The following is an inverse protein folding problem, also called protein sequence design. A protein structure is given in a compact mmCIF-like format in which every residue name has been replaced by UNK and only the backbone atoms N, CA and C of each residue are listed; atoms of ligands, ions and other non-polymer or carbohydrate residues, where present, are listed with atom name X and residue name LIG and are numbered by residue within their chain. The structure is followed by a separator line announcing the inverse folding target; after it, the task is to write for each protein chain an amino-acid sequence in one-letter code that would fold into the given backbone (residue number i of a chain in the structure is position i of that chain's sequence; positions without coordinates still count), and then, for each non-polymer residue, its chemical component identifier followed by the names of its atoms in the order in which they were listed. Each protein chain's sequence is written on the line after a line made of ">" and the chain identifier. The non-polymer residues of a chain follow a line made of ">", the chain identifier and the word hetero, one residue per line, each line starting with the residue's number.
data_IF_246717858268
#
_entry.id   IF_246717858268
#
_cell.length_a   1.000
_cell.length_b   1.000
_cell.length_c   1.000
_cell.angle_alpha   90.00
_cell.angle_beta   90.00
_cell.angle_gamma   90.00
#
_symmetry.space_group_name_H-M   'P 1'
#
loop_
_entity.id
_entity.type
_entity.pdbx_description
1 polymer ?
#
# COMPACT_ATOMS: atom_id res chain seq x y z
N UNK A 1 -9.80 28.38 5.91
CA UNK A 1 -9.90 27.13 6.20
C UNK A 1 -10.76 27.03 7.03
N UNK A 2 -11.07 27.67 8.30
CA UNK A 2 -12.48 27.91 8.81
C UNK A 2 -13.99 27.74 8.33
N UNK A 3 -14.20 28.63 7.07
CA UNK A 3 -15.36 28.30 6.70
C UNK A 3 -15.71 26.97 5.80
N UNK A 4 -14.38 26.36 5.39
CA UNK A 4 -14.32 25.18 4.73
C UNK A 4 -14.85 23.97 6.00
N UNK A 5 -14.33 24.05 6.86
CA UNK A 5 -14.59 22.84 8.02
C UNK A 5 -16.00 23.24 8.36
N UNK A 6 -16.26 24.07 8.89
CA UNK A 6 -17.68 24.60 9.16
C UNK A 6 -18.89 24.36 7.60
N UNK A 7 -18.57 23.84 6.66
CA UNK A 7 -19.49 23.63 5.98
C UNK A 7 -19.66 22.17 5.42
N UNK A 8 -18.07 21.80 5.73
CA UNK A 8 -18.75 19.91 5.69
C UNK A 8 -18.82 19.64 6.76
N UNK A 9 -19.02 19.85 7.83
CA UNK A 9 -19.86 19.58 8.96
C UNK A 9 -21.37 19.89 9.52
N UNK A 10 -21.80 20.48 7.93
CA UNK A 10 -23.37 21.04 8.06
C UNK A 10 -23.99 20.32 7.00
N UNK A 11 -22.97 19.48 5.65
CA UNK A 11 -23.25 18.60 5.02
C UNK A 11 -23.40 16.86 5.46
N UNK A 12 -23.64 16.88 6.77
CA UNK A 12 -23.30 15.33 7.15
C UNK A 12 -24.09 15.05 8.12
N UNK A 13 -25.61 15.77 7.74
CA UNK A 13 -26.29 15.58 8.09
C UNK A 13 -27.49 14.09 8.28
N UNK A 14 -27.28 13.44 8.70
CA UNK A 14 -27.65 12.15 8.49
C UNK A 14 -27.64 11.61 10.12
N UNK A 15 -28.58 12.02 10.56
CA UNK A 15 -29.80 11.33 11.56
C UNK A 15 -29.38 10.92 12.72
N UNK A 16 -28.14 11.05 12.91
CA UNK A 16 -27.74 10.52 14.46
C UNK A 16 -26.79 11.36 15.63
N UNK A 17 -27.64 11.91 16.76
CA UNK A 17 -26.89 13.25 17.72
C UNK A 17 -25.51 12.80 18.10
N UNK A 18 -25.09 13.76 17.95
CA UNK A 18 -23.80 14.45 18.12
C UNK A 18 -23.56 15.66 19.19
N UNK A 19 -24.65 15.85 19.60
CA UNK A 19 -25.26 17.42 19.98
C UNK A 19 -23.84 17.57 20.80
N UNK A 20 -23.12 17.01 21.74
CA UNK A 20 -22.03 17.54 22.94
C UNK A 20 -20.76 17.80 21.50
N UNK A 21 -20.70 16.59 20.67
CA UNK A 21 -19.40 17.05 19.40
C UNK A 21 -19.67 18.51 19.32
N UNK A 22 -21.05 18.65 18.81
CA UNK A 22 -21.21 19.70 17.73
C UNK A 22 -21.20 20.74 18.18
N UNK A 23 -21.60 20.90 19.75
CA UNK A 23 -21.44 22.50 20.65
C UNK A 23 -20.26 22.53 21.11
N UNK A 24 -19.35 21.64 21.48
CA UNK A 24 -17.72 21.71 21.44
C UNK A 24 -17.19 22.62 19.98
N UNK A 25 -17.65 21.92 19.07
CA UNK A 25 -16.81 22.90 17.65
C UNK A 25 -17.39 23.77 17.49
N UNK A 26 -18.33 24.27 17.80
CA UNK A 26 -19.08 25.71 17.46
C UNK A 26 -18.55 26.64 18.01
N UNK A 27 -18.48 25.90 19.90
CA UNK A 27 -17.67 26.92 20.87
C UNK A 27 -16.10 27.32 20.49
N UNK A 28 -15.58 25.99 19.96
CA UNK A 28 -13.90 26.23 19.67
C UNK A 28 -13.99 27.50 18.38
N UNK A 29 -15.12 27.29 17.43
CA UNK A 29 -14.70 28.18 16.18
C UNK A 29 -15.62 29.56 16.75
N UNK A 30 -16.19 30.14 17.79
CA UNK A 30 -16.57 31.08 18.21
C UNK A 30 -15.78 32.27 19.17
N UNK A 31 -14.30 31.32 19.44
CA UNK A 31 -13.03 32.15 19.71
C UNK A 31 -13.70 32.78 21.36
N UNK A 32 -14.30 31.90 22.04
CA UNK A 32 -14.72 31.90 23.07
C UNK A 32 -14.06 31.23 24.34
N UNK A 33 -13.30 30.07 23.60
CA UNK A 33 -12.79 29.14 24.43
C UNK A 33 -11.06 29.03 24.51
N UNK A 34 -10.34 30.19 24.81
CA UNK A 34 -8.83 30.54 25.55
C UNK A 34 -8.74 29.71 26.60
N UNK A 35 -9.67 29.99 27.63
CA UNK A 35 -9.53 29.23 28.67
C UNK A 35 -9.69 27.62 28.40
N UNK A 36 -10.44 26.93 27.93
CA UNK A 36 -10.62 25.38 27.41
C UNK A 36 -9.59 25.20 26.70
N UNK A 37 -9.06 25.66 25.26
CA UNK A 37 -8.05 25.27 25.10
C UNK A 37 -6.58 25.02 25.90
N UNK A 38 -6.71 26.14 26.36
CA UNK A 38 -5.53 26.12 27.85
C UNK A 38 -5.59 24.90 28.72
N UNK A 39 -6.91 24.49 29.08
CA UNK A 39 -7.02 23.50 30.17
C UNK A 39 -6.86 22.49 29.21
N UNK A 40 -7.34 21.98 28.13
CA UNK A 40 -7.28 21.12 27.46
C UNK A 40 -5.04 20.33 27.08
N UNK A 41 -4.58 21.73 27.01
CA UNK A 41 -3.89 22.07 26.51
C UNK A 41 -2.75 21.23 27.63
N UNK A 42 -3.13 21.93 29.11
CA UNK A 42 -2.94 21.54 30.25
C UNK A 42 -2.71 20.13 30.50
N UNK A 43 -4.20 19.38 30.56
CA UNK A 43 -4.47 18.21 30.91
C UNK A 43 -3.65 17.32 29.32
N UNK A 44 -3.61 17.35 28.07
CA UNK A 44 -2.78 16.95 27.33
C UNK A 44 -0.50 16.95 28.00
N UNK A 45 -0.77 17.97 28.39
CA UNK A 45 0.63 17.79 28.76
C UNK A 45 0.72 17.35 30.14
N UNK A 46 0.04 17.08 30.43
CA UNK A 46 0.21 16.35 31.71
C UNK A 46 0.21 14.94 31.63
N UNK A 47 -0.84 14.67 30.83
CA UNK A 47 -1.21 12.98 29.97
C UNK A 47 0.67 12.98 29.49
N UNK A 48 1.12 13.81 28.95
CA UNK A 48 2.51 13.50 28.06
C UNK A 48 3.93 13.36 29.08
N UNK A 49 3.60 13.81 30.46
CA UNK A 49 4.59 14.17 31.19
C UNK A 49 4.63 12.46 32.35
N UNK A 50 3.87 11.56 31.85
CA UNK A 50 3.95 10.16 32.73
C UNK A 50 4.04 9.18 31.42
N UNK A 51 5.51 8.95 31.02
CA UNK A 51 6.26 7.87 30.52
C UNK A 51 7.16 8.63 29.01
N UNK A 52 8.11 9.06 28.81
CA UNK A 52 8.92 9.11 27.46
C UNK A 52 8.33 7.85 27.04
N UNK A 53 7.60 7.79 26.02
CA UNK A 53 7.08 6.79 25.07
C UNK A 53 8.41 7.19 24.55
N UNK A 54 9.66 6.07 24.82
CA UNK A 54 11.03 5.67 24.27
C UNK A 54 10.25 5.16 23.27
N UNK A 55 10.53 5.85 22.00
CA UNK A 55 10.29 5.09 20.96
C UNK A 55 11.29 3.74 20.88
N UNK A 56 10.58 2.83 21.82
CA UNK A 56 11.04 1.26 21.08
C UNK A 56 10.87 1.48 19.75
N UNK A 57 12.06 1.85 18.68
CA UNK A 57 11.38 1.16 17.19
C UNK A 57 10.59 -0.28 17.57
N UNK A 58 9.69 -0.24 17.11
CA UNK A 58 9.09 -1.69 17.21
C UNK A 58 9.91 -2.66 16.62
N UNK A 59 10.03 -3.61 17.67
CA UNK A 59 11.21 -4.81 16.87
C UNK A 59 10.54 -5.02 15.74
N UNK A 60 10.94 -5.67 14.87
CA UNK A 60 10.51 -6.46 13.52
C UNK A 60 10.06 -7.78 14.25
N UNK A 61 8.61 -8.29 13.52
CA UNK A 61 8.57 -9.50 14.02
C UNK A 61 9.17 -10.60 13.00
N UNK A 62 9.10 -11.85 13.28
CA UNK A 62 10.10 -12.92 12.74
C UNK A 62 8.81 -13.24 10.87
N UNK A 63 9.07 -12.72 10.15
CA UNK A 63 9.01 -13.33 9.01
C UNK A 63 8.06 -14.71 8.14
N UNK A 64 7.61 -15.55 8.50
CA UNK A 64 7.51 -16.96 8.23
C UNK A 64 7.17 -17.66 6.50
N UNK A 65 8.47 -17.56 5.81
CA UNK A 65 8.63 -17.13 4.78
C UNK A 65 8.00 -18.76 3.83
N UNK A 66 7.73 -19.58 4.51
CA UNK A 66 7.57 -20.88 4.47
C UNK A 66 5.84 -20.91 4.26
N UNK A 67 5.22 -20.02 4.90
CA UNK A 67 3.72 -19.54 4.92
C UNK A 67 3.47 -19.24 3.30
N UNK A 68 4.07 -18.22 3.47
CA UNK A 68 3.96 -17.13 1.93
C UNK A 68 4.13 -17.86 0.69
N UNK A 69 5.35 -18.80 0.66
CA UNK A 69 6.05 -19.60 -0.35
C UNK A 69 4.70 -20.32 -0.84
N UNK A 70 3.70 -20.89 -0.02
CA UNK A 70 2.63 -21.56 -0.57
C UNK A 70 1.49 -20.64 -1.69
N UNK A 71 1.93 -18.56 -1.00
CA UNK A 71 1.04 -18.41 -2.40
C UNK A 71 1.11 -18.27 -3.54
N UNK A 72 3.03 -18.25 -3.76
CA UNK A 72 3.30 -18.69 -5.45
C UNK A 72 3.58 -19.80 -5.91
N UNK A 73 3.61 -21.03 -5.15
CA UNK A 73 3.52 -22.07 -5.20
C UNK A 73 2.57 -22.93 -5.97
N UNK A 74 2.89 -23.12 -7.24
CA UNK A 74 1.41 -23.50 -7.93
C UNK A 74 0.44 -24.03 -7.90
N UNK A 75 -1.00 -23.17 -7.95
CA UNK A 75 -2.07 -23.58 -7.89
C UNK A 75 -2.55 -23.45 -9.25
N UNK A 76 -2.96 -24.24 -10.24
CA UNK A 76 -3.77 -24.37 -11.81
C UNK A 76 -4.73 -23.16 -11.59
N UNK A 77 -4.37 -21.40 -11.75
CA UNK A 77 -5.66 -20.72 -11.82
C UNK A 77 -6.52 -20.59 -13.31
N UNK A 78 -7.87 -20.99 -12.91
CA UNK A 78 -8.30 -21.26 -14.65
C UNK A 78 -9.70 -20.27 -14.58
N UNK A 79 -10.34 -19.80 -13.73
CA UNK A 79 -11.55 -19.02 -13.96
C UNK A 79 -10.91 -17.56 -12.68
N UNK A 80 -11.83 -16.57 -13.09
CA UNK A 80 -11.95 -15.60 -12.35
C UNK A 80 -12.25 -15.48 -11.03
N UNK A 81 -12.86 -16.41 -10.18
CA UNK A 81 -12.95 -16.52 -9.28
C UNK A 81 -11.83 -17.26 -8.20
N UNK A 82 -11.09 -17.96 -9.50
CA UNK A 82 -9.37 -18.34 -8.65
C UNK A 82 -8.52 -17.25 -8.21
N UNK A 83 -8.66 -16.33 -9.37
CA UNK A 83 -7.75 -15.01 -9.80
C UNK A 83 -8.22 -14.08 -8.34
N UNK A 84 -9.59 -14.05 -8.12
CA UNK A 84 -9.66 -13.02 -7.02
C UNK A 84 -9.49 -13.31 -5.79
N UNK A 85 -9.73 -14.99 -5.17
CA UNK A 85 -9.45 -15.43 -4.03
C UNK A 85 -7.88 -15.72 -4.01
N UNK A 86 -7.41 -16.16 -5.08
CA UNK A 86 -5.68 -15.90 -5.01
C UNK A 86 -5.09 -14.44 -4.43
N UNK A 87 -5.72 -13.48 -5.18
CA UNK A 87 -5.44 -11.96 -4.76
C UNK A 87 -5.82 -11.80 -2.98
N UNK A 88 -6.99 -11.70 -3.10
CA UNK A 88 -7.49 -11.99 -1.66
C UNK A 88 -6.37 -12.45 -0.54
N UNK A 89 -5.75 -13.88 -1.09
CA UNK A 89 -5.05 -14.37 -0.09
C UNK A 89 -3.94 -14.24 -0.07
N UNK A 90 -3.00 -13.57 -1.26
CA UNK A 90 -1.58 -12.89 -1.57
C UNK A 90 -1.44 -11.75 -0.35
N UNK A 91 -3.33 -10.55 -0.10
CA UNK A 91 -2.95 -9.73 0.58
C UNK A 91 -3.33 -9.78 1.96
N UNK A 92 -3.80 -10.95 2.37
CA UNK A 92 -4.22 -11.23 4.01
C UNK A 92 -2.85 -11.83 4.37
N UNK A 93 -2.35 -12.61 3.45
CA UNK A 93 -1.43 -13.74 4.14
C UNK A 93 -0.02 -12.92 4.34
N UNK A 94 0.34 -11.13 3.65
CA UNK A 94 1.45 -10.38 3.60
C UNK A 94 0.85 -9.42 4.57
N UNK A 95 -0.40 -9.39 4.81
CA UNK A 95 -0.58 -8.74 6.08
C UNK A 95 -0.24 -9.15 7.48
N UNK A 96 -0.77 -10.40 7.74
CA UNK A 96 -0.76 -11.74 8.68
C UNK A 96 1.21 -11.93 9.07
N UNK A 97 1.46 -12.14 7.85
CA UNK A 97 3.17 -12.40 7.97
C UNK A 97 4.27 -10.77 8.32
N UNK A 98 2.98 -9.55 8.13
CA UNK A 98 3.86 -8.22 8.10
C UNK A 98 4.88 -8.60 8.90
N UNK A 99 6.25 -7.95 9.13
CA UNK A 99 7.28 -7.83 10.29
C UNK A 99 7.04 -6.52 10.59
N UNK A 100 6.11 -5.71 10.24
CA UNK A 100 5.57 -4.40 10.84
C UNK A 100 4.85 -4.82 12.01
N UNK A 101 4.53 -4.15 13.24
CA UNK A 101 3.76 -5.03 14.19
C UNK A 101 2.08 -4.07 13.85
N UNK A 102 2.19 -2.99 14.04
CA UNK A 102 1.20 -2.21 13.56
C UNK A 102 0.50 -2.88 12.14
N UNK A 103 0.97 -3.07 11.38
CA UNK A 103 0.34 -3.74 10.09
C UNK A 103 0.09 -5.18 10.40
N UNK A 104 0.65 -5.97 11.00
CA UNK A 104 -0.16 -7.49 11.43
C UNK A 104 -1.18 -7.22 12.69
N UNK A 105 -1.14 -6.49 13.43
CA UNK A 105 -2.37 -5.91 14.40
C UNK A 105 -3.43 -5.90 13.78
N UNK A 106 -3.44 -4.95 12.05
CA UNK A 106 -4.69 -5.02 11.58
C UNK A 106 -5.50 -6.29 10.80
N UNK A 107 -4.50 -7.31 10.53
CA UNK A 107 -5.38 -8.52 9.99
C UNK A 107 -5.99 -9.09 10.78
N UNK A 108 -7.02 -9.24 11.79
CA UNK A 108 -8.10 -9.87 12.26
C UNK A 108 -8.97 -8.69 11.71
N UNK A 109 -8.82 -7.31 11.90
CA UNK A 109 -9.95 -6.31 11.38
C UNK A 109 -10.07 -6.26 10.24
N UNK A 110 -9.22 -6.77 9.08
CA UNK A 110 -8.71 -6.89 7.82
C UNK A 110 -9.61 -7.92 6.98
N UNK A 111 -9.80 -9.09 7.56
CA UNK A 111 -10.08 -10.16 7.66
C UNK A 111 -11.75 -10.18 7.34
N UNK A 112 -11.92 -9.27 8.46
CA UNK A 112 -13.79 -8.47 8.51
C UNK A 112 -14.44 -7.74 7.41
N UNK A 113 -12.98 -6.93 7.18
CA UNK A 113 -13.19 -6.18 6.45
C UNK A 113 -12.19 -5.77 4.99
N UNK A 114 -12.84 -7.01 3.92
CA UNK A 114 -12.21 -6.61 2.83
C UNK A 114 -11.17 -5.32 2.04
N UNK A 115 -12.11 -4.30 2.27
CA UNK A 115 -11.34 -3.24 1.47
C UNK A 115 -10.28 -2.16 2.15
N UNK A 116 -10.09 -2.79 3.36
CA UNK A 116 -8.58 -2.58 4.44
C UNK A 116 -7.57 -3.43 4.19
N UNK A 117 -7.55 -4.64 3.86
CA UNK A 117 -6.48 -5.56 2.88
C UNK A 117 -6.19 -4.83 2.42
N UNK A 118 -7.08 -4.47 0.87
CA UNK A 118 -6.76 -4.25 -0.33
C UNK A 118 -5.66 -2.82 0.05
N UNK A 119 -6.30 -1.65 0.98
CA UNK A 119 -5.83 -0.59 1.49
C UNK A 119 -4.11 -0.70 1.93
N UNK A 120 -4.03 -2.32 2.66
CA UNK A 120 -2.85 -2.43 3.34
C UNK A 120 -1.65 -3.40 3.13
N UNK A 121 -2.63 -3.25 1.95
CA UNK A 121 -1.51 -4.60 1.06
C UNK A 121 -0.35 -4.24 0.67
N UNK A 122 -0.09 -2.72 -0.32
CA UNK A 122 1.10 -2.60 -1.01
C UNK A 122 1.88 -2.14 0.72
N UNK A 123 1.98 -1.25 1.36
CA UNK A 123 2.87 -1.92 2.53
C UNK A 123 3.06 -2.61 3.47
N UNK A 124 2.13 -3.17 3.65
CA UNK A 124 2.66 -5.16 3.75
C UNK A 124 3.54 -5.63 3.08
N UNK A 125 3.53 -5.69 2.04
CA UNK A 125 4.07 -5.99 0.34
C UNK A 125 5.61 -5.74 0.83
N UNK A 126 5.62 -4.51 0.88
CA UNK A 126 6.77 -3.68 1.21
C UNK A 126 7.33 -4.31 2.44
N UNK A 127 7.15 -4.34 3.72
CA UNK A 127 7.67 -4.66 4.62
C UNK A 127 8.14 -6.15 4.63
N UNK A 128 7.30 -6.92 4.05
CA UNK A 128 7.54 -8.44 3.74
C UNK A 128 9.08 -8.91 2.43
N UNK A 129 8.55 -8.02 1.69
CA UNK A 129 9.58 -8.01 0.87
C UNK A 129 10.98 -7.53 1.44
N UNK A 130 11.50 -6.81 2.14
CA UNK A 130 12.34 -6.29 2.66
C UNK A 130 12.59 -7.24 3.28
N UNK A 131 12.32 -8.25 4.00
CA UNK A 131 12.51 -9.52 4.98
C UNK A 131 12.88 -10.77 3.99
N UNK A 132 12.06 -10.87 3.12
CA UNK A 132 12.13 -12.36 2.08
C UNK A 132 13.73 -12.76 1.64
N UNK A 133 14.33 -13.68 1.76
CA UNK A 133 15.89 -14.18 1.10
C UNK A 133 15.35 -13.93 -0.60
N UNK A 134 16.48 -13.59 -0.84
CA UNK A 134 16.61 -13.97 -2.33
C UNK A 134 16.16 -14.78 -3.39
N UNK A 135 15.95 -16.18 -2.85
CA UNK A 135 15.23 -17.41 -3.36
C UNK A 135 13.69 -17.27 -3.60
N UNK A 136 12.95 -16.80 -1.91
CA UNK A 136 11.64 -16.32 -2.15
C UNK A 136 11.48 -15.17 -3.09
N UNK A 137 12.59 -14.30 -3.21
CA UNK A 137 11.97 -12.99 -4.00
C UNK A 137 11.67 -13.31 -5.44
N UNK A 138 13.52 -14.28 -5.73
CA UNK A 138 13.12 -14.57 -7.38
C UNK A 138 11.89 -15.72 -7.82
N UNK A 139 11.61 -16.10 -6.77
CA UNK A 139 9.99 -16.95 -7.29
C UNK A 139 8.94 -16.13 -7.22
N UNK A 140 8.32 -15.39 -6.04
CA UNK A 140 7.69 -14.42 -6.14
C UNK A 140 7.51 -13.69 -7.41
N UNK A 141 8.52 -13.26 -8.01
CA UNK A 141 8.33 -12.28 -9.10
C UNK A 141 8.36 -13.04 -10.11
N UNK A 142 8.17 -14.51 -10.43
CA UNK A 142 8.44 -14.81 -11.60
C UNK A 142 7.07 -15.71 -11.21
N UNK A 143 6.39 -15.59 -10.18
CA UNK A 143 4.62 -16.17 -9.80
C UNK A 143 4.16 -14.54 -10.29
N UNK A 144 4.64 -13.29 -10.30
CA UNK A 144 3.84 -12.11 -10.61
C UNK A 144 3.97 -11.72 -12.13
N UNK A 145 5.12 -12.16 -12.25
CA UNK A 145 4.98 -11.95 -14.62
C UNK A 145 4.08 -13.26 -15.34
N UNK A 146 3.99 -14.40 -14.47
CA UNK A 146 3.26 -15.57 -15.24
C UNK A 146 1.69 -14.78 -14.36
N UNK A 147 1.66 -14.14 -13.70
CA UNK A 147 -0.21 -13.57 -13.38
C UNK A 147 0.62 -12.45 -14.66
N UNK A 148 1.10 -11.98 -14.62
CA UNK A 148 0.79 -10.15 -15.49
C UNK A 148 0.98 -10.90 -16.69
N UNK A 149 1.41 -11.42 -17.08
CA UNK A 149 1.50 -12.42 -19.19
C UNK A 149 -0.18 -13.11 -19.06
N UNK A 150 -0.83 -13.75 -17.99
CA UNK A 150 -1.85 -14.46 -18.34
C UNK A 150 -2.93 -13.66 -18.67
N UNK A 151 -3.65 -14.31 -19.70
CA UNK A 151 -4.99 -13.46 -20.52
C UNK A 151 -6.04 -13.87 -19.55
N UNK A 152 -5.81 -15.11 -18.91
CA UNK A 152 -7.07 -15.33 -18.13
C UNK A 152 -7.43 -14.02 -16.43
N UNK A 153 -6.42 -13.58 -16.54
CA UNK A 153 -6.37 -12.85 -15.40
C UNK A 153 -7.60 -11.10 -15.45
N UNK A 154 -8.36 -11.33 -14.36
CA UNK A 154 -9.24 -10.31 -14.28
C UNK A 154 -8.26 -8.77 -14.00
N UNK A 155 -9.08 -7.64 -14.74
CA UNK A 155 -8.43 -6.29 -14.94
C UNK A 155 -8.26 -5.46 -13.78
N UNK A 156 -9.03 -5.96 -13.18
CA UNK A 156 -8.67 -5.33 -11.48
C UNK A 156 -7.60 -6.18 -11.06
N UNK A 157 -7.40 -7.40 -10.65
CA UNK A 157 -6.10 -8.10 -10.55
C UNK A 157 -4.88 -7.66 -10.99
N UNK A 158 -4.83 -7.20 -12.52
CA UNK A 158 -3.68 -6.43 -13.35
C UNK A 158 -3.61 -4.96 -12.64
N UNK A 159 -4.50 -4.14 -12.39
CA UNK A 159 -4.40 -3.09 -11.43
C UNK A 159 -4.24 -2.80 -9.97
N UNK A 160 -4.15 -3.67 -9.81
CA UNK A 160 -3.78 -3.54 -8.33
C UNK A 160 -2.34 -4.54 -7.92
N UNK A 161 -1.78 -5.26 -9.06
CA UNK A 161 -0.56 -5.57 -9.32
C UNK A 161 0.20 -4.49 -9.92
N UNK A 162 -0.42 -3.75 -10.90
CA UNK A 162 0.19 -2.73 -11.68
C UNK A 162 0.28 -1.42 -10.17
N UNK A 163 -1.05 -1.23 -9.50
CA UNK A 163 -0.30 -0.08 -7.84
C UNK A 163 0.82 -0.78 -7.25
N UNK A 164 0.67 -1.71 -6.96
CA UNK A 164 2.18 -2.97 -6.16
C UNK A 164 3.44 -2.36 -7.00
N UNK A 165 3.75 -2.60 -7.88
CA UNK A 165 4.93 -2.30 -8.82
C UNK A 165 4.64 -0.60 -8.87
N UNK A 166 3.89 0.30 -9.07
CA UNK A 166 4.53 1.92 -8.91
C UNK A 166 4.38 2.63 -7.33
N UNK A 167 4.12 1.64 -6.49
CA UNK A 167 4.04 1.46 -5.05
C UNK A 167 5.61 1.52 -4.60
N UNK A 168 5.96 0.16 -4.93
CA UNK A 168 7.54 -0.26 -5.01
C UNK A 168 8.35 0.79 -5.42
N UNK A 169 8.29 0.89 -7.14
CA UNK A 169 8.90 1.92 -7.26
C UNK A 169 9.40 3.43 -6.41
N UNK A 170 8.22 3.97 -5.93
CA UNK A 170 8.12 4.83 -4.89
C UNK A 170 8.72 4.70 -4.28
N UNK A 171 9.11 3.78 -3.40
CA UNK A 171 9.57 3.29 -2.40
C UNK A 171 10.93 2.73 -2.51
N UNK A 172 11.64 3.00 -3.59
CA UNK A 172 13.40 2.68 -3.79
C UNK A 172 13.33 1.38 -3.61
N UNK A 173 12.58 0.45 -4.22
CA UNK A 173 12.26 -1.20 -3.95
C UNK A 173 11.83 -1.28 -5.10
N UNK A 174 12.32 -1.30 -6.83
CA UNK A 174 11.60 -1.82 -7.63
C UNK A 174 11.54 -3.65 -7.76
N UNK A 175 9.90 -3.73 -8.29
CA UNK A 175 10.16 -5.64 -8.54
C UNK A 175 10.95 -5.60 -9.57
N UNK A 176 11.94 -6.25 -9.72
CA UNK A 176 12.65 -6.60 -11.23
C UNK A 176 11.45 -7.52 -11.86
N UNK A 177 10.71 -6.97 -12.17
CA UNK A 177 9.22 -7.78 -13.90
C UNK A 177 10.14 -6.71 -15.07
N UNK A 178 10.21 -7.15 -16.10
CA UNK A 178 10.23 -6.72 -17.09
C UNK A 178 9.10 -5.55 -17.56
N UNK A 179 9.79 -4.03 -17.92
CA UNK A 179 8.95 -2.94 -17.92
C UNK A 179 7.99 -3.63 -19.23
N UNK A 180 8.53 -4.25 -20.56
CA UNK A 180 7.48 -4.93 -21.48
C UNK A 180 6.33 -5.79 -20.69
N UNK A 181 6.46 -6.37 -19.89
CA UNK A 181 5.21 -7.06 -19.22
C UNK A 181 4.20 -6.02 -18.44
N UNK A 182 4.74 -5.14 -17.76
CA UNK A 182 4.10 -3.91 -17.27
C UNK A 182 3.67 -3.47 -18.06
N UNK A 183 3.87 -2.93 -19.20
CA UNK A 183 3.34 -1.75 -20.44
C UNK A 183 2.11 -3.19 -21.07
N UNK A 184 2.63 -4.23 -21.07
CA UNK A 184 1.34 -5.19 -21.82
C UNK A 184 0.29 -5.42 -21.12
N UNK A 185 0.60 -5.67 -19.81
CA UNK A 185 -0.78 -5.61 -18.58
C UNK A 185 -1.32 -4.55 -18.37
N UNK A 186 -0.76 -3.34 -18.27
CA UNK A 186 -1.45 -1.80 -18.15
C UNK A 186 -2.57 -1.76 -19.48
N UNK A 187 -1.88 -1.89 -20.68
CA UNK A 187 -3.03 -2.16 -21.55
C UNK A 187 -3.83 -2.68 -21.70
N UNK A 188 -3.71 -4.42 -21.62
CA UNK A 188 -5.07 -5.40 -21.47
C UNK A 188 -6.13 -4.65 -20.34
N UNK A 189 -5.50 -3.92 -19.10
CA UNK A 189 -6.92 -3.76 -18.08
C UNK A 189 -7.00 -2.26 -18.49
N UNK A 190 -6.46 -1.45 -19.15
CA UNK A 190 -7.21 -0.46 -19.86
C UNK A 190 -6.53 0.86 -19.18
N UNK A 191 -5.35 0.91 -18.37
CA UNK A 191 -4.64 1.16 -17.51
C UNK A 191 -3.62 2.55 -18.70
N UNK A 192 -4.08 3.53 -18.95
CA UNK A 192 -3.41 4.21 -20.29
C UNK A 192 -2.33 4.84 -20.05
N UNK A 193 -2.54 5.28 -18.70
CA UNK A 193 -1.32 6.52 -17.95
C UNK A 193 -0.18 5.30 -17.58
N UNK A 194 -0.24 4.25 -16.90
CA UNK A 194 0.91 3.33 -16.66
C UNK A 194 1.90 2.41 -17.53
N UNK A 195 0.69 2.70 -18.46
CA UNK A 195 1.35 2.34 -19.90
C UNK A 195 2.42 2.73 -20.17
N UNK A 196 1.73 4.46 -20.86
CA UNK A 196 2.70 5.56 -20.68
C UNK A 196 3.99 5.52 -19.81
N UNK A 197 3.69 5.91 -18.53
CA UNK A 197 5.20 5.54 -17.95
C UNK A 197 5.98 4.33 -17.90
N UNK A 198 5.78 3.11 -18.26
CA UNK A 198 6.44 2.33 -17.95
C UNK A 198 7.27 2.36 -19.76
N UNK A 199 6.71 2.55 -20.95
CA UNK A 199 6.81 2.92 -21.91
C UNK A 199 7.61 4.03 -21.71
N UNK A 200 7.23 5.27 -21.49
CA UNK A 200 8.68 6.64 -21.02
C UNK A 200 10.31 5.93 -20.07
N UNK A 201 10.02 4.85 -19.09
CA UNK A 201 11.13 4.42 -18.39
C UNK A 201 11.88 3.46 -19.28
N UNK A 202 11.29 2.46 -19.96
CA UNK A 202 11.80 1.83 -21.08
C UNK A 202 12.72 2.60 -22.19
N UNK A 203 11.82 3.81 -22.63
CA UNK A 203 12.52 4.75 -23.80
C UNK A 203 13.91 5.34 -23.18
N UNK A 204 14.21 5.86 -22.03
CA UNK A 204 14.96 6.40 -21.07
C UNK A 204 15.96 5.33 -20.74
N UNK A 205 15.87 4.07 -20.96
CA UNK A 205 16.62 3.15 -19.98
C UNK A 205 17.42 2.64 -21.25
N UNK A 206 16.82 2.59 -22.91
CA UNK A 206 17.47 2.81 -23.83
C UNK A 206 18.30 3.88 -24.31
N UNK A 207 17.83 5.16 -23.82
CA UNK A 207 19.01 6.12 -24.23
C UNK A 207 20.13 6.04 -23.67
N UNK A 208 20.17 5.75 -22.45
CA UNK A 208 21.21 5.47 -21.38
C UNK A 208 21.75 4.42 -21.63
N UNK A 209 21.93 3.50 -21.74
CA UNK A 209 22.38 2.60 -22.57
C UNK A 209 22.96 2.54 -23.76
N UNK A 210 22.31 3.16 -25.03
CA UNK A 210 23.01 3.71 -25.84
C UNK A 210 23.91 4.47 -26.40
N UNK A 211 23.98 5.53 -24.88
CA UNK A 211 25.01 6.53 -24.18
C UNK A 211 26.12 6.11 -24.08
N UNK A 212 26.18 5.36 -23.00
CA UNK A 212 27.18 4.32 -22.15
C UNK A 212 28.03 3.48 -23.11
N UNK A 213 27.37 3.04 -24.13
CA UNK A 213 28.10 2.28 -25.11
C UNK A 213 28.76 3.39 -26.51
N UNK A 214 28.30 4.47 -26.87
CA UNK A 214 29.41 5.26 -27.47
C UNK A 214 30.08 6.30 -26.84
N UNK A 215 30.29 5.98 -25.45
CA UNK A 215 31.30 6.49 -24.47
C UNK A 215 32.58 5.48 -24.66
N UNK A 216 32.28 4.48 -24.33
CA UNK A 216 32.89 3.09 -24.55
C UNK A 216 33.81 2.86 -25.83
N UNK A 217 33.33 2.99 -27.03
CA UNK A 217 33.73 3.13 -28.23
C UNK A 217 34.74 4.55 -28.51
N UNK A 218 34.62 5.39 -27.98
CA UNK A 218 35.66 6.56 -27.74
C UNK A 218 36.79 6.55 -27.23
N UNK A 219 36.97 5.80 -26.05
CA UNK A 219 38.07 5.40 -25.04
C UNK A 219 39.10 4.36 -25.98
#
# INVERSE_FOLDING_TARGET
>A
YHARVAHTLRCHDGGHEWPSYRRTVEMALSGQHTALLEQLRLQASAMQCEQPFAAARPTALPLQQAALASLWESRTRTTRDDWLEWMRRLEMEMLRESPAPSLRACAPVAQLHVPLARQLFNAAFLTCWQGLSLRSRTSLVHSLELTLSSVSVPAETLRELLDLSEYMERHDSPLPISSRTLIDAAHSCGATAKALHYSEAEFHGFKQAQGSVRIIENL
#
